data_IF_342941737059
#
_entry.id   IF_342941737059
#
_cell.length_a   1.000
_cell.length_b   1.000
_cell.length_c   1.000
_cell.angle_alpha   90.00
_cell.angle_beta   90.00
_cell.angle_gamma   90.00
#
_symmetry.space_group_name_H-M   'P 1'
#
loop_
_entity.id
_entity.type
_entity.pdbx_description
1 polymer ?
#
# COMPACT_ATOMS: atom_id res chain seq x y z
N UNK A 1 6.55 11.28 -9.13
CA UNK A 1 6.67 11.40 -7.46
C UNK A 1 7.93 11.10 -6.57
N UNK A 2 8.88 9.83 -7.23
CA UNK A 2 10.27 9.32 -6.63
C UNK A 2 10.98 10.64 -7.07
N UNK A 3 11.18 11.21 -8.23
CA UNK A 3 12.11 12.13 -8.90
C UNK A 3 11.90 13.33 -8.25
N UNK A 4 10.58 13.74 -7.75
CA UNK A 4 10.41 15.02 -6.50
C UNK A 4 10.68 15.13 -5.77
N UNK A 5 10.61 13.68 -4.85
CA UNK A 5 11.07 12.98 -3.34
C UNK A 5 12.25 13.66 -3.41
N UNK A 6 12.91 13.19 -4.42
CA UNK A 6 14.67 13.01 -4.20
C UNK A 6 14.82 14.30 -4.48
N UNK A 7 14.74 14.84 -5.27
CA UNK A 7 15.41 16.57 -5.74
C UNK A 7 14.92 17.48 -5.61
N UNK A 8 13.49 17.82 -5.40
CA UNK A 8 12.74 18.79 -5.17
C UNK A 8 12.38 18.87 -3.75
N UNK A 9 12.05 18.09 -3.05
CA UNK A 9 11.88 18.14 -1.69
C UNK A 9 12.82 19.00 -1.03
N UNK A 10 14.20 19.44 -1.19
CA UNK A 10 14.90 20.10 -0.65
C UNK A 10 15.28 21.49 -0.98
N UNK A 11 14.20 21.84 -2.04
CA UNK A 11 14.27 23.24 -2.40
C UNK A 11 12.97 23.57 -1.26
N UNK A 12 12.48 22.83 -0.38
CA UNK A 12 11.42 23.51 0.45
C UNK A 12 11.61 23.31 1.13
N UNK A 13 12.82 23.01 2.46
CA UNK A 13 13.22 22.82 3.29
C UNK A 13 14.04 24.13 3.74
N UNK A 14 13.79 24.58 5.39
CA UNK A 14 15.05 25.48 5.42
C UNK A 14 16.70 25.17 5.01
N UNK A 15 17.20 26.11 4.89
CA UNK A 15 18.32 25.98 4.49
C UNK A 15 19.52 25.23 5.49
N UNK A 16 19.98 24.19 5.60
CA UNK A 16 20.74 23.50 6.28
C UNK A 16 20.56 22.53 7.13
N UNK A 17 19.14 22.17 6.82
CA UNK A 17 18.12 20.55 6.97
C UNK A 17 17.90 19.68 5.42
N UNK A 18 18.84 18.55 5.78
CA UNK A 18 19.11 17.48 4.89
C UNK A 18 18.46 16.28 5.60
N UNK A 19 17.36 15.88 4.91
CA UNK A 19 16.72 14.79 5.18
C UNK A 19 17.50 13.26 4.53
N UNK A 20 17.59 12.12 5.09
CA UNK A 20 18.48 11.47 4.64
C UNK A 20 17.44 10.89 3.33
N UNK A 21 17.72 10.48 2.04
CA UNK A 21 17.00 9.80 0.39
C UNK A 21 16.25 9.00 1.14
N UNK A 22 16.25 8.44 2.44
CA UNK A 22 15.05 7.31 2.74
C UNK A 22 14.17 7.76 2.62
N UNK A 23 13.94 8.52 4.04
CA UNK A 23 13.31 9.76 4.31
C UNK A 23 12.37 10.55 3.90
N UNK A 24 12.98 10.79 3.20
CA UNK A 24 12.20 11.80 1.93
C UNK A 24 11.32 11.03 1.47
N UNK A 25 12.17 9.58 0.33
CA UNK A 25 11.43 8.71 -0.28
C UNK A 25 9.93 8.37 0.53
N UNK A 26 9.95 7.61 2.02
CA UNK A 26 9.04 7.21 2.70
C UNK A 26 7.76 8.21 2.86
N UNK A 27 8.32 9.47 2.98
CA UNK A 27 7.14 10.71 3.80
C UNK A 27 6.31 10.62 2.10
N UNK A 28 7.05 11.00 1.07
CA UNK A 28 6.31 10.78 -0.13
C UNK A 28 5.27 9.48 -0.43
N UNK A 29 6.38 8.90 -0.46
CA UNK A 29 5.30 7.23 -0.81
C UNK A 29 4.03 7.19 0.32
N UNK A 30 4.57 7.87 1.44
CA UNK A 30 3.11 7.64 2.45
C UNK A 30 1.86 8.32 2.12
N UNK A 31 2.10 10.09 1.87
CA UNK A 31 1.39 10.79 1.20
C UNK A 31 0.65 10.10 0.20
N UNK A 32 1.52 9.52 -0.87
CA UNK A 32 0.75 8.77 -2.06
C UNK A 32 -0.32 7.55 -1.67
N UNK A 33 0.33 6.96 -0.79
CA UNK A 33 -0.03 5.54 -0.33
C UNK A 33 -1.70 6.32 0.50
N UNK A 34 -1.39 6.87 1.84
CA UNK A 34 -2.77 8.02 1.97
C UNK A 34 -3.61 8.33 1.39
N UNK A 35 -2.88 8.68 0.33
CA UNK A 35 -4.25 9.02 -0.94
C UNK A 35 -4.84 7.96 -1.71
N UNK A 36 -4.67 7.17 -2.14
CA UNK A 36 -4.95 5.69 -2.77
C UNK A 36 -6.26 4.97 -1.60
N UNK A 37 -5.37 4.84 -0.05
CA UNK A 37 -6.17 4.21 0.73
C UNK A 37 -7.56 4.89 1.27
N UNK A 38 -7.46 5.93 1.07
CA UNK A 38 -8.44 7.07 1.58
C UNK A 38 -9.58 6.87 0.73
N UNK A 39 -9.14 6.79 -0.79
CA UNK A 39 -10.20 6.47 -1.86
C UNK A 39 -10.95 5.39 -1.84
N UNK A 40 -10.34 4.10 -1.12
CA UNK A 40 -10.62 2.80 -1.00
C UNK A 40 -11.56 3.16 -0.26
N UNK A 41 -11.27 3.75 0.84
CA UNK A 41 -11.89 3.98 2.15
C UNK A 41 -13.62 4.73 1.48
N UNK A 42 -12.99 5.26 0.97
CA UNK A 42 -14.60 6.28 0.76
C UNK A 42 -15.09 5.61 -0.15
N UNK A 43 -14.69 5.11 -1.18
CA UNK A 43 -15.86 3.49 -1.68
C UNK A 43 -16.00 2.40 -1.21
N UNK A 44 -15.63 2.34 0.14
CA UNK A 44 -16.36 1.45 1.14
C UNK A 44 -17.62 1.79 2.03
N UNK A 45 -17.31 3.56 2.08
CA UNK A 45 -18.57 3.86 2.88
C UNK A 45 -19.87 4.30 1.24
N UNK A 46 -19.59 4.32 0.29
CA UNK A 46 -20.60 4.59 -0.47
C UNK A 46 -21.15 3.19 -0.72
N UNK A 47 -20.53 2.15 -0.52
CA UNK A 47 -21.31 0.99 -0.77
C UNK A 47 -22.50 0.45 0.29
N UNK A 48 -21.93 1.44 1.51
CA UNK A 48 -23.16 0.88 2.56
C UNK A 48 -24.71 1.52 2.31
N UNK A 49 -25.68 0.67 2.07
CA UNK A 49 -27.06 0.72 1.99
C UNK A 49 -27.28 1.89 2.80
N UNK A 50 -28.23 2.99 2.16
CA UNK A 50 -29.33 3.67 3.02
C UNK A 50 -29.72 3.62 4.33
N UNK A 51 -30.61 2.26 4.20
CA UNK A 51 -31.42 1.64 5.19
C UNK A 51 -30.88 1.87 6.44
N UNK A 52 -29.08 1.61 6.00
CA UNK A 52 -28.48 1.51 7.83
C UNK A 52 -28.63 3.07 8.68
N UNK A 53 -27.90 3.93 7.27
CA UNK A 53 -28.40 5.82 8.30
C UNK A 53 -29.85 5.79 8.68
N UNK A 54 -30.72 5.23 8.06
CA UNK A 54 -32.18 5.29 8.17
C UNK A 54 -32.79 4.72 9.60
N UNK A 55 -31.93 3.92 9.83
CA UNK A 55 -32.09 2.53 11.29
C UNK A 55 -31.43 3.18 12.36
N UNK A 56 -30.28 3.89 12.27
CA UNK A 56 -29.55 4.55 12.89
C UNK A 56 -30.11 5.72 13.18
N UNK A 57 -30.86 6.75 12.34
CA UNK A 57 -31.48 7.63 12.65
C UNK A 57 -32.86 7.39 13.38
N UNK A 58 -33.32 6.43 12.98
CA UNK A 58 -34.61 5.84 14.42
C UNK A 58 -34.33 5.66 15.42
N UNK A 59 -32.92 5.37 15.67
CA UNK A 59 -32.25 4.89 17.26
C UNK A 59 -32.08 6.05 17.83
N UNK A 60 -32.57 7.18 16.89
CA UNK A 60 -31.73 8.34 17.59
C UNK A 60 -30.04 8.71 17.70
N UNK A 61 -29.64 8.14 16.98
CA UNK A 61 -28.21 8.43 17.19
C UNK A 61 -27.72 9.18 16.12
N UNK A 62 -26.96 10.24 16.48
CA UNK A 62 -26.56 12.02 15.70
C UNK A 62 -25.51 11.57 14.53
N UNK A 63 -25.17 12.44 13.86
CA UNK A 63 -24.18 12.03 12.85
C UNK A 63 -22.91 10.89 12.73
N UNK A 64 -22.25 11.63 14.25
CA UNK A 64 -21.13 11.14 14.93
C UNK A 64 -21.19 9.75 15.32
N UNK A 65 -22.07 9.65 15.99
CA UNK A 65 -22.88 8.28 16.62
C UNK A 65 -22.80 7.41 15.51
N UNK A 66 -23.78 7.95 14.33
CA UNK A 66 -24.09 7.02 13.42
C UNK A 66 -22.58 6.22 12.48
N UNK A 67 -21.60 7.68 12.30
CA UNK A 67 -20.79 7.13 11.74
C UNK A 67 -19.50 6.37 12.16
N UNK A 68 -19.39 6.54 13.72
CA UNK A 68 -18.53 6.18 13.99
C UNK A 68 -18.74 4.91 14.79
N UNK A 69 -19.87 4.18 15.24
CA UNK A 69 -20.80 2.90 15.88
C UNK A 69 -21.12 1.85 14.69
N UNK A 70 -21.89 2.66 13.51
CA UNK A 70 -22.45 1.96 12.53
C UNK A 70 -21.61 1.79 10.87
N UNK A 71 -21.21 3.02 10.41
CA UNK A 71 -20.88 3.19 9.00
C UNK A 71 -19.38 2.92 8.88
N UNK A 72 -18.66 3.83 9.71
CA UNK A 72 -17.17 3.41 9.55
C UNK A 72 -16.71 1.80 9.77
N UNK A 73 -17.07 1.15 10.55
CA UNK A 73 -16.62 -0.61 11.17
C UNK A 73 -17.32 -0.94 9.89
N UNK A 74 -18.68 -0.92 9.16
CA UNK A 74 -18.97 -1.56 7.97
C UNK A 74 -18.54 -1.00 6.70
N UNK A 75 -17.80 0.01 6.66
CA UNK A 75 -17.40 0.51 5.38
C UNK A 75 -15.62 -0.08 5.56
N UNK A 76 -15.22 -0.22 6.74
CA UNK A 76 -13.83 -0.86 6.53
C UNK A 76 -13.52 -2.34 6.38
N UNK A 77 -14.91 -3.35 7.07
CA UNK A 77 -14.87 -4.99 5.91
C UNK A 77 -15.06 -4.70 4.67
N UNK A 78 -15.74 -3.95 4.29
CA UNK A 78 -15.62 -3.76 3.11
C UNK A 78 -14.48 -3.35 2.14
N UNK A 79 -13.71 -2.58 2.74
CA UNK A 79 -12.69 -1.48 1.87
C UNK A 79 -11.55 -2.90 2.11
N UNK A 80 -11.61 -3.59 3.04
CA UNK A 80 -10.28 -4.61 3.28
C UNK A 80 -9.93 -5.00 2.16
N UNK A 81 -10.57 -5.90 0.79
CA UNK A 81 -9.83 -6.29 -0.34
C UNK A 81 -9.21 -5.22 -1.30
N UNK A 82 -9.50 -4.31 -1.02
CA UNK A 82 -9.02 -2.74 -2.36
C UNK A 82 -7.92 -2.37 -0.93
N UNK A 83 -7.77 -2.13 0.23
CA UNK A 83 -6.73 -1.86 0.74
C UNK A 83 -5.43 -2.80 0.80
N UNK A 84 -5.75 -3.99 0.89
CA UNK A 84 -4.83 -5.31 0.39
C UNK A 84 -4.30 -5.26 -0.41
N UNK A 85 -5.12 -4.82 -1.95
CA UNK A 85 -4.52 -5.10 -3.38
C UNK A 85 -3.57 -3.51 -3.55
N UNK A 86 -3.63 -2.58 -2.78
CA UNK A 86 -3.11 -1.29 -2.84
C UNK A 86 -1.57 -1.34 -1.99
N UNK A 87 -1.70 -2.11 -0.64
CA UNK A 87 -0.54 -3.11 -0.28
C UNK A 87 0.58 -3.54 -1.01
N UNK A 88 -0.03 -4.32 -1.74
CA UNK A 88 0.27 -5.55 -3.09
C UNK A 88 0.72 -4.77 -4.02
N UNK A 89 0.46 -3.78 -4.47
CA UNK A 89 0.66 -2.34 -5.65
C UNK A 89 1.94 -1.63 -4.86
N UNK A 90 2.01 -1.19 -3.71
CA UNK A 90 2.75 -0.70 -3.30
C UNK A 90 4.37 -1.61 -3.04
N UNK A 91 3.75 -3.10 -2.66
CA UNK A 91 5.22 -3.37 -2.39
C UNK A 91 6.13 -4.05 -3.98
N UNK A 92 4.75 -3.57 -4.90
CA UNK A 92 5.47 -3.45 -6.22
C UNK A 92 6.48 -2.68 -6.56
N UNK A 93 6.09 -1.67 -6.52
CA UNK A 93 6.32 -0.07 -6.23
C UNK A 93 8.11 0.33 -5.88
N UNK A 94 7.91 -0.78 -5.08
CA UNK A 94 9.17 -0.69 -3.76
C UNK A 94 10.25 -1.13 -5.19
N UNK A 95 10.41 -1.84 -6.03
CA UNK A 95 11.59 -1.61 -7.39
C UNK A 95 11.61 -0.65 -7.89
N UNK A 96 10.87 0.36 -8.23
CA UNK A 96 10.64 1.70 -8.73
C UNK A 96 11.96 2.62 -8.01
N UNK A 97 12.44 2.47 -6.47
CA UNK A 97 13.13 3.08 -5.78
C UNK A 97 14.96 2.99 -6.56
N UNK A 98 14.72 1.73 -7.28
CA UNK A 98 16.67 1.65 -7.73
C UNK A 98 16.74 2.78 -8.62
N UNK A 99 15.29 4.11 -9.64
CA UNK A 99 15.65 4.88 -10.01
C UNK A 99 16.80 5.93 -9.06
N UNK A 100 16.32 6.06 -8.47
CA UNK A 100 16.90 7.16 -7.62
C UNK A 100 18.49 6.67 -6.83
N UNK A 101 18.60 5.52 -7.15
CA UNK A 101 19.95 4.67 -6.22
C UNK A 101 19.72 4.18 -4.81
N UNK A 102 18.50 3.98 -4.63
CA UNK A 102 18.00 3.03 -3.51
C UNK A 102 17.95 1.31 -3.90
N UNK A 103 18.68 0.23 -3.35
CA UNK A 103 18.79 -0.89 -3.59
C UNK A 103 17.62 -1.70 -3.01
N UNK A 104 16.87 -2.35 -3.78
CA UNK A 104 15.46 -3.07 -2.97
C UNK A 104 16.63 -4.46 -3.93
N UNK A 105 15.69 -5.37 -3.60
CA UNK A 105 15.99 -6.92 -4.20
C UNK A 105 16.48 -6.97 -5.50
N UNK A 106 15.84 -6.69 -6.54
CA UNK A 106 15.76 -6.43 -7.70
C UNK A 106 17.10 -5.68 -7.68
N UNK A 107 17.31 -4.48 -7.37
CA UNK A 107 18.91 -3.98 -7.44
C UNK A 107 19.82 -4.10 -7.04
N UNK A 108 19.93 -4.99 -5.74
CA UNK A 108 20.62 -5.83 -5.29
C UNK A 108 21.35 -7.04 -6.18
N UNK A 109 20.31 -7.49 -6.81
CA UNK A 109 19.96 -8.44 -7.82
C UNK A 109 21.20 -8.37 -8.97
N UNK A 110 20.80 -6.88 -9.63
CA UNK A 110 21.25 -6.27 -10.72
C UNK A 110 22.56 -5.69 -10.25
N UNK A 111 23.43 -5.32 -9.42
CA UNK A 111 24.45 -5.20 -8.36
C UNK A 111 24.94 -6.39 -8.32
N UNK A 112 24.41 -7.14 -8.23
CA UNK A 112 25.89 -8.50 -8.10
C UNK A 112 26.03 -9.04 -9.20
N UNK A 113 25.36 -8.62 -10.20
CA UNK A 113 25.31 -9.48 -12.09
C UNK A 113 26.51 -8.51 -12.20
N UNK A 114 26.77 -7.24 -11.65
CA UNK A 114 28.02 -6.29 -12.26
C UNK A 114 29.51 -6.92 -11.62
N UNK A 115 29.34 -7.76 -10.36
CA UNK A 115 30.67 -8.58 -10.20
C UNK A 115 31.13 -9.73 -10.87
N UNK A 116 31.80 -9.74 -11.46
CA UNK A 116 32.92 -10.77 -12.52
C UNK A 116 32.20 -12.37 -12.10
N UNK A 117 32.35 -12.45 -10.88
CA UNK A 117 31.74 -14.11 -10.44
C UNK A 117 30.64 -14.25 -10.95
N UNK A 118 29.52 -13.47 -11.19
CA UNK A 118 28.17 -13.41 -11.29
C UNK A 118 27.48 -13.27 -12.52
N UNK A 119 28.79 -13.11 -13.93
CA UNK A 119 28.77 -13.25 -15.40
C UNK A 119 28.21 -14.53 -15.75
N UNK A 120 26.91 -14.03 -16.71
CA UNK A 120 26.65 -15.00 -17.05
C UNK A 120 24.88 -15.91 -16.15
N UNK A 121 25.23 -15.23 -15.07
CA UNK A 121 23.78 -15.71 -13.98
C UNK A 121 22.86 -15.07 -14.03
N UNK A 122 22.54 -14.01 -15.15
CA UNK A 122 21.47 -13.29 -15.35
C UNK A 122 19.97 -13.65 -15.18
N UNK A 123 19.90 -15.17 -15.85
CA UNK A 123 18.55 -15.87 -15.81
C UNK A 123 18.19 -16.15 -14.48
N UNK A 124 19.30 -17.02 -13.68
CA UNK A 124 18.99 -17.33 -12.35
C UNK A 124 18.88 -16.11 -11.34
N UNK A 125 19.52 -15.43 -11.26
CA UNK A 125 19.32 -13.78 -10.70
C UNK A 125 17.51 -13.57 -10.70
N UNK A 126 17.48 -12.77 -11.78
CA UNK A 126 16.21 -12.68 -12.24
C UNK A 126 15.11 -13.50 -11.88
N UNK A 127 15.37 -15.15 -12.28
CA UNK A 127 14.15 -15.91 -11.64
C UNK A 127 14.29 -15.88 -10.24
N UNK A 128 14.88 -15.90 -9.54
CA UNK A 128 15.06 -15.95 -8.11
C UNK A 128 14.42 -14.62 -7.79
N UNK A 129 14.51 -12.99 -7.84
CA UNK A 129 13.96 -12.01 -7.31
C UNK A 129 12.30 -12.19 -8.03
N UNK A 130 11.98 -13.08 -9.11
CA UNK A 130 10.78 -13.23 -9.98
C UNK A 130 9.98 -13.64 -8.46
N UNK A 131 10.58 -15.30 -8.20
CA UNK A 131 9.87 -16.21 -7.00
C UNK A 131 9.78 -15.50 -5.92
N UNK A 132 10.77 -14.63 -5.68
CA UNK A 132 10.38 -14.15 -4.56
C UNK A 132 9.53 -13.17 -4.42
N UNK A 133 8.97 -12.19 -5.65
CA UNK A 133 8.09 -11.08 -5.66
C UNK A 133 6.69 -11.94 -5.73
N UNK A 134 7.05 -13.24 -6.09
CA UNK A 134 5.87 -14.08 -6.49
C UNK A 134 5.28 -14.27 -5.07
N UNK A 135 6.29 -14.97 -4.41
CA UNK A 135 5.59 -16.06 -2.96
C UNK A 135 4.83 -15.24 -2.30
N UNK A 136 5.86 -13.55 -2.20
CA UNK A 136 5.03 -12.39 -1.51
C UNK A 136 4.25 -12.13 -1.58
N UNK A 137 3.80 -11.81 -2.82
CA UNK A 137 2.08 -11.36 -3.34
C UNK A 137 1.27 -12.33 -3.47
N UNK A 138 1.81 -13.72 -3.48
CA UNK A 138 0.44 -14.86 -3.26
C UNK A 138 0.55 -14.89 -1.64
N UNK A 139 1.10 -14.97 -1.29
CA UNK A 139 1.01 -14.98 0.24
C UNK A 139 -0.04 -14.27 1.20
N UNK A 140 0.04 -12.75 0.29
CA UNK A 140 -0.74 -11.22 0.63
C UNK A 140 -1.71 -11.82 0.36
N UNK A 141 -2.10 -11.63 -1.33
CA UNK A 141 -3.12 -12.42 -1.68
C UNK A 141 -4.03 -13.56 -1.08
N UNK A 142 -4.13 -14.17 -0.76
CA UNK A 142 -4.38 -15.66 -0.25
C UNK A 142 -4.66 -15.28 1.51
N UNK A 143 -3.55 -14.24 1.87
CA UNK A 143 -4.25 -14.01 3.15
C UNK A 143 -5.53 -12.92 3.49
N UNK A 144 -5.61 -11.38 2.07
CA UNK A 144 -6.23 -10.87 1.96
C UNK A 144 -8.05 -12.15 1.47
N UNK A 145 -7.78 -13.04 0.90
CA UNK A 145 -9.00 -13.94 0.37
C UNK A 145 -9.63 -14.67 2.12
N UNK A 146 -8.81 -14.94 2.81
CA UNK A 146 -8.79 -15.68 3.77
C UNK A 146 -9.15 -14.70 4.69
N UNK A 147 -8.81 -13.16 5.12
CA UNK A 147 -9.21 -12.46 6.09
C UNK A 147 -10.91 -11.89 5.69
N UNK A 148 -11.12 -11.64 4.35
CA UNK A 148 -12.19 -10.95 3.21
C UNK A 148 -13.63 -12.36 3.63
N UNK A 149 -13.00 -13.62 3.79
CA UNK A 149 -13.92 -15.00 4.07
C UNK A 149 -14.79 -15.23 5.35
N UNK A 150 -13.43 -14.65 6.40
CA UNK A 150 -13.87 -14.70 7.84
C UNK A 150 -14.86 -13.47 8.42
N UNK A 151 -14.50 -12.37 7.70
CA UNK A 151 -15.32 -11.18 7.57
C UNK A 151 -16.83 -11.18 7.28
N UNK A 152 -17.13 -11.46 6.04
CA UNK A 152 -18.07 -12.05 5.56
C UNK A 152 -19.60 -13.45 6.04
N UNK A 153 -18.19 -14.15 6.59
CA UNK A 153 -19.06 -15.12 7.60
C UNK A 153 -19.46 -14.83 8.83
N UNK A 154 -19.80 -13.82 9.38
CA UNK A 154 -20.26 -13.17 10.49
C UNK A 154 -21.77 -12.22 10.35
N UNK A 155 -22.13 -12.46 8.81
CA UNK A 155 -23.57 -12.10 8.47
C UNK A 155 -24.11 -12.82 8.05
N UNK A 156 -24.21 -14.13 8.52
CA UNK A 156 -24.97 -15.19 7.89
C UNK A 156 -26.01 -15.87 9.33
#
# INVERSE_FOLDING_TARGET
LLFVASTMLNYFLPPGTTFNLLLRVLIMVTFFASAYIAEVIRGGIQAIPKGQYEAAAAMGLNYWQTTMLVTLPQALKISIPGIVNTFIGLYKDTTLVVVIGLLDPLGIGRAALADAKWNGLSTETYLFVALFFFVSCFAMSRYSLWLEHRLNTEHK
#
